data_IF_832099074052
#
_entry.id   IF_832099074052
#
_cell.length_a   1.000
_cell.length_b   1.000
_cell.length_c   1.000
_cell.angle_alpha   90.00
_cell.angle_beta   90.00
_cell.angle_gamma   90.00
#
_symmetry.space_group_name_H-M   'P 1'
#
loop_
_entity.id
_entity.type
_entity.pdbx_description
1 polymer ?
#
# COMPACT_ATOMS: atom_id res chain seq x y z
N UNK A 1 -6.28 -2.07 -14.55
CA UNK A 1 -6.88 -2.84 -15.39
C UNK A 1 -6.00 -4.25 -16.17
N UNK A 2 -5.62 -3.83 -17.43
CA UNK A 2 -4.96 -4.39 -18.14
C UNK A 2 -3.99 -5.01 -17.97
N UNK A 3 -3.18 -4.47 -17.20
CA UNK A 3 -1.65 -4.98 -16.47
C UNK A 3 -2.47 -6.12 -15.50
N UNK A 4 -3.21 -6.00 -14.63
CA UNK A 4 -3.53 -7.15 -14.13
C UNK A 4 -4.08 -8.43 -14.55
N UNK A 5 -4.57 -8.12 -15.90
CA UNK A 5 -4.85 -8.94 -16.57
C UNK A 5 -4.05 -10.09 -17.60
N UNK A 6 -2.77 -9.18 -17.79
CA UNK A 6 -1.72 -9.04 -18.75
C UNK A 6 -0.88 -10.28 -17.45
N UNK A 7 -0.77 -9.74 -16.35
CA UNK A 7 -0.08 -10.35 -15.34
C UNK A 7 -0.96 -12.02 -15.01
N UNK A 8 -1.98 -12.17 -14.97
CA UNK A 8 -2.65 -13.16 -15.17
C UNK A 8 -2.73 -14.29 -16.14
N UNK A 9 -2.61 -13.57 -17.49
CA UNK A 9 -2.23 -14.63 -18.39
C UNK A 9 -1.00 -14.92 -18.16
N UNK A 10 -0.03 -14.64 -18.14
CA UNK A 10 1.49 -14.54 -17.87
C UNK A 10 1.66 -15.56 -16.79
N UNK A 11 0.96 -15.30 -15.97
CA UNK A 11 0.78 -16.74 -14.69
C UNK A 11 0.54 -17.89 -15.24
N UNK A 12 -0.80 -17.80 -16.42
CA UNK A 12 -1.70 -18.99 -16.30
C UNK A 12 -0.69 -19.76 -17.58
N UNK A 13 -0.20 -18.94 -18.29
CA UNK A 13 0.77 -19.98 -19.39
C UNK A 13 2.30 -20.39 -19.31
N UNK A 14 2.44 -20.33 -18.18
CA UNK A 14 3.61 -20.55 -17.12
C UNK A 14 3.22 -21.37 -16.03
N UNK A 15 1.87 -21.65 -15.97
CA UNK A 15 1.59 -22.80 -15.13
C UNK A 15 1.02 -22.80 -13.89
N UNK A 16 1.31 -21.37 -13.44
CA UNK A 16 1.55 -21.12 -11.83
C UNK A 16 -0.02 -21.59 -11.22
N UNK A 17 -0.05 -22.65 -9.92
CA UNK A 17 -0.97 -22.47 -9.10
C UNK A 17 -0.13 -22.25 -8.02
N UNK A 18 -1.05 -21.59 -7.25
CA UNK A 18 -1.10 -20.98 -6.28
C UNK A 18 -2.24 -21.69 -4.68
N UNK A 19 -1.40 -21.77 -3.39
CA UNK A 19 -2.54 -22.09 -2.38
C UNK A 19 -3.24 -21.51 -1.29
N UNK A 20 -2.17 -20.55 -1.53
CA UNK A 20 -3.00 -19.11 -0.51
C UNK A 20 -2.69 -17.52 -1.32
N UNK A 21 -3.57 -16.41 -1.27
CA UNK A 21 -2.78 -15.62 -1.53
C UNK A 21 -2.87 -14.37 -0.62
N UNK A 22 -2.24 -13.49 -0.76
CA UNK A 22 -1.96 -12.47 0.35
C UNK A 22 -2.44 -10.93 -0.36
N UNK A 23 -2.79 -10.15 0.65
CA UNK A 23 -3.33 -8.66 -0.11
C UNK A 23 -2.87 -7.47 0.73
N UNK A 24 -3.04 -6.40 0.67
CA UNK A 24 -3.64 -5.37 1.48
C UNK A 24 -4.87 -5.23 1.33
N UNK A 25 -4.98 -4.54 2.84
CA UNK A 25 -6.00 -3.67 3.09
C UNK A 25 -7.26 -2.72 1.27
N UNK A 26 -6.08 -2.28 0.75
CA UNK A 26 -6.40 -0.92 -0.09
C UNK A 26 -6.71 -1.65 -1.62
N UNK A 27 -8.04 -1.39 -1.96
CA UNK A 27 -9.03 -1.97 -2.86
C UNK A 27 -8.22 -2.12 -4.15
N UNK A 28 -7.40 -1.19 -4.50
CA UNK A 28 -6.39 -1.18 -5.73
C UNK A 28 -5.98 -2.75 -5.70
N UNK A 29 -5.08 -3.23 -4.56
CA UNK A 29 -4.32 -4.50 -4.63
C UNK A 29 -5.22 -5.71 -4.74
N UNK A 30 -6.70 -5.54 -4.15
CA UNK A 30 -7.69 -6.89 -4.30
C UNK A 30 -8.24 -6.82 -5.72
N UNK A 31 -8.51 -5.62 -6.22
CA UNK A 31 -8.64 -5.38 -7.38
C UNK A 31 -8.10 -6.17 -8.47
N UNK A 32 -6.71 -6.09 -8.56
CA UNK A 32 -5.02 -6.75 -8.88
C UNK A 32 -5.12 -8.10 -8.96
N UNK A 33 -5.58 -8.64 -7.56
CA UNK A 33 -5.30 -9.57 -7.18
C UNK A 33 -6.49 -10.40 -7.59
N UNK A 34 -8.13 -10.06 -7.75
CA UNK A 34 -9.25 -10.61 -8.09
C UNK A 34 -9.15 -11.10 -9.45
N UNK A 35 -8.40 -10.14 -10.39
CA UNK A 35 -8.77 -9.98 -11.73
C UNK A 35 -7.19 -11.49 -12.29
N UNK A 36 -6.12 -11.14 -11.45
CA UNK A 36 -5.21 -12.28 -11.55
C UNK A 36 -5.73 -13.83 -11.07
N UNK A 37 -6.77 -13.98 -10.34
CA UNK A 37 -7.40 -15.01 -9.94
C UNK A 37 -8.34 -15.47 -10.75
N UNK A 38 -8.65 -14.84 -11.02
CA UNK A 38 -10.06 -15.02 -12.26
C UNK A 38 -9.58 -15.73 -13.68
N UNK A 39 -8.10 -14.79 -13.83
CA UNK A 39 -7.72 -15.39 -15.04
C UNK A 39 -7.14 -16.95 -15.09
N UNK A 40 -5.89 -17.11 -13.70
CA UNK A 40 -5.73 -18.31 -13.65
C UNK A 40 -6.51 -19.67 -13.05
N UNK A 41 -8.05 -19.31 -12.94
CA UNK A 41 -9.30 -19.52 -12.51
C UNK A 41 -8.99 -20.60 -11.28
N UNK A 42 -8.46 -19.96 -10.07
CA UNK A 42 -8.55 -19.98 -9.20
C UNK A 42 -9.28 -18.67 -8.02
N UNK A 43 -10.26 -18.66 -8.61
CA UNK A 43 -11.45 -17.65 -7.71
C UNK A 43 -11.93 -17.89 -6.28
N UNK A 44 -11.84 -19.09 -5.57
CA UNK A 44 -11.65 -19.95 -4.38
C UNK A 44 -10.79 -19.55 -3.56
N UNK A 45 -9.46 -19.52 -3.76
CA UNK A 45 -8.55 -19.38 -3.28
C UNK A 45 -8.02 -18.52 -1.92
N UNK A 46 -7.87 -19.51 -0.57
CA UNK A 46 -7.60 -18.57 0.24
C UNK A 46 -6.82 -16.83 0.44
N UNK A 47 -7.99 -16.22 0.66
CA UNK A 47 -7.26 -14.80 0.62
C UNK A 47 -7.00 -14.47 2.02
N UNK A 48 -5.56 -13.93 2.43
CA UNK A 48 -5.75 -13.68 3.60
C UNK A 48 -5.14 -11.74 3.50
N UNK A 49 -6.00 -10.91 4.06
CA UNK A 49 -6.01 -9.08 4.29
C UNK A 49 -5.17 -8.63 5.44
N UNK A 50 -4.20 -7.98 4.93
CA UNK A 50 -3.98 -7.25 6.55
C UNK A 50 -3.08 -5.39 5.73
N UNK A 51 -3.34 -4.94 6.97
CA UNK A 51 -2.52 -3.59 6.78
C UNK A 51 -1.15 -3.51 6.51
N UNK A 52 -0.52 -4.59 7.22
CA UNK A 52 0.97 -4.46 6.92
C UNK A 52 1.20 -4.44 5.59
N UNK A 53 0.44 -4.98 4.58
CA UNK A 53 0.91 -5.11 3.41
C UNK A 53 0.20 -3.92 2.14
N UNK A 54 -0.20 -2.35 3.23
CA UNK A 54 -0.43 -1.38 2.63
C UNK A 54 1.14 -0.94 2.00
N UNK A 55 0.90 0.30 1.32
CA UNK A 55 1.98 1.09 0.71
C UNK A 55 2.19 1.31 1.74
N UNK A 56 3.45 2.59 1.46
CA UNK A 56 3.85 3.34 2.31
C UNK A 56 3.24 4.37 2.56
N UNK A 57 2.91 4.87 3.33
CA UNK A 57 2.22 6.55 4.18
C UNK A 57 3.08 7.49 3.82
N UNK A 58 2.42 8.14 3.06
CA UNK A 58 3.18 9.32 2.67
C UNK A 58 3.26 10.51 3.48
N UNK A 59 2.27 10.39 4.48
CA UNK A 59 2.02 11.37 5.68
C UNK A 59 1.56 12.65 4.92
N UNK A 60 1.72 13.71 4.87
CA UNK A 60 1.46 15.31 4.98
C UNK A 60 1.57 15.27 3.24
N UNK A 61 2.20 14.47 2.60
CA UNK A 61 2.17 14.37 1.24
C UNK A 61 0.90 13.87 0.32
N UNK A 62 0.22 13.34 1.44
CA UNK A 62 -0.89 12.00 0.84
C UNK A 62 -1.99 13.42 -0.05
N UNK A 63 -1.93 12.69 -1.59
CA UNK A 63 -2.99 13.70 -2.17
C UNK A 63 -2.32 15.14 -2.77
N UNK A 64 -0.95 15.28 -3.30
CA UNK A 64 -0.11 16.13 -3.96
C UNK A 64 0.20 15.35 -5.03
N UNK A 65 0.49 16.22 -6.01
CA UNK A 65 1.60 15.60 -7.24
C UNK A 65 2.86 15.79 -7.07
N UNK A 66 3.58 15.12 -7.79
CA UNK A 66 4.85 15.68 -7.90
C UNK A 66 5.24 17.11 -7.92
N UNK A 67 4.58 17.84 -8.97
CA UNK A 67 4.89 19.42 -9.05
C UNK A 67 4.47 20.09 -7.92
N UNK A 68 2.75 19.78 -7.48
CA UNK A 68 2.81 20.81 -6.09
C UNK A 68 3.55 20.24 -4.80
N UNK A 69 4.73 19.03 -4.92
CA UNK A 69 5.14 18.66 -3.61
C UNK A 69 6.38 19.39 -3.86
N UNK A 70 7.05 19.39 -4.92
CA UNK A 70 8.17 20.28 -5.15
C UNK A 70 8.31 21.90 -5.21
N UNK A 71 6.85 22.29 -5.84
CA UNK A 71 6.92 23.82 -5.57
C UNK A 71 6.74 23.84 -3.90
N UNK A 72 6.03 22.94 -3.00
CA UNK A 72 5.94 23.60 -1.64
C UNK A 72 7.22 23.24 -0.49
N UNK A 73 8.24 22.24 -1.19
CA UNK A 73 9.20 21.65 -0.42
C UNK A 73 10.28 21.61 -1.04
N UNK A 74 10.29 22.02 -2.46
CA UNK A 74 12.15 22.05 -2.97
C UNK A 74 12.14 20.98 -3.69
N UNK A 75 12.96 20.67 -5.29
CA UNK A 75 13.01 19.70 -5.69
C UNK A 75 14.06 18.92 -4.65
N UNK A 76 15.01 19.05 -4.62
CA UNK A 76 16.20 18.33 -3.20
C UNK A 76 15.18 17.37 -2.16
N UNK A 77 14.28 18.35 -1.50
CA UNK A 77 13.77 17.51 -0.64
C UNK A 77 12.69 16.34 -0.75
N UNK A 78 12.14 16.41 -2.58
CA UNK A 78 11.58 15.61 -2.87
C UNK A 78 12.32 14.62 -3.25
N UNK A 79 13.54 14.72 -3.85
CA UNK A 79 14.39 13.72 -4.07
C UNK A 79 14.63 12.68 -3.08
N UNK A 80 15.27 13.30 -1.86
CA UNK A 80 15.25 12.73 -0.62
C UNK A 80 14.50 12.11 -0.23
N UNK A 81 13.29 12.24 -0.09
CA UNK A 81 12.15 10.88 0.03
C UNK A 81 12.04 10.06 -0.83
N UNK A 82 11.75 10.26 -1.91
CA UNK A 82 12.00 9.49 -2.83
C UNK A 82 13.03 8.44 -3.00
N UNK A 83 14.01 8.66 -2.43
CA UNK A 83 15.70 7.84 -2.61
C UNK A 83 16.13 7.44 -1.66
N UNK A 84 15.77 8.11 -0.19
CA UNK A 84 15.98 8.19 1.25
C UNK A 84 15.18 6.20 1.27
N UNK A 85 16.00 5.24 1.81
CA UNK A 85 15.50 4.07 2.41
C UNK A 85 14.77 4.66 3.92
N UNK A 86 15.82 5.61 5.09
CA UNK A 86 15.14 6.17 6.34
C UNK A 86 14.50 7.25 6.74
N UNK A 87 14.61 8.29 5.64
CA UNK A 87 14.07 9.64 5.91
C UNK A 87 12.58 9.33 5.51
N UNK A 88 11.54 9.54 6.66
CA UNK A 88 9.98 9.68 6.37
C UNK A 88 9.58 11.17 5.43
N UNK A 89 8.79 11.14 5.40
CA UNK A 89 8.06 12.60 4.59
C UNK A 89 7.62 13.38 5.96
N UNK A 90 6.80 14.16 5.56
CA UNK A 90 6.17 15.67 7.12
C UNK A 90 5.20 14.45 7.38
N UNK A 91 4.77 14.06 8.63
CA UNK A 91 3.44 13.59 9.37
C UNK A 91 1.95 14.29 8.76
N UNK A 92 1.11 13.45 8.59
CA UNK A 92 0.12 14.06 8.79
C UNK A 92 -0.41 14.15 9.69
N UNK A 93 -1.24 15.44 9.56
CA UNK A 93 -1.73 16.06 10.73
C UNK A 93 -3.33 15.90 10.92
N UNK A 94 -3.46 16.07 11.62
CA UNK A 94 -4.98 15.94 12.12
C UNK A 94 -6.23 17.18 11.59
N UNK A 95 -5.78 18.16 10.69
CA UNK A 95 -6.31 19.11 9.86
C UNK A 95 -5.76 18.74 8.33
N UNK A 96 -5.14 17.63 8.30
CA UNK A 96 -4.96 17.33 6.51
C UNK A 96 -6.43 16.32 6.13
N UNK A 97 -6.89 17.13 4.78
CA UNK A 97 -7.80 16.80 4.01
C UNK A 97 -8.53 15.57 4.01
N UNK A 98 -7.56 14.45 4.10
CA UNK A 98 -7.54 13.11 3.91
C UNK A 98 -7.30 12.26 5.43
N UNK A 99 -7.42 12.87 6.40
CA UNK A 99 -6.94 12.54 7.87
C UNK A 99 -7.80 11.98 8.28
N UNK A 100 -9.55 12.45 8.59
CA UNK A 100 -10.46 11.58 8.68
C UNK A 100 -11.17 10.41 7.86
N UNK A 101 -10.77 10.53 6.34
CA UNK A 101 -11.16 9.44 5.43
C UNK A 101 -9.62 8.32 5.51
N UNK A 102 -8.99 8.76 5.96
CA UNK A 102 -8.02 7.45 6.20
C UNK A 102 -7.98 6.54 7.93
N UNK A 103 -8.07 7.82 8.90
CA UNK A 103 -7.89 6.93 10.11
C UNK A 103 -9.30 6.40 10.40
N UNK A 104 -10.32 6.77 10.67
CA UNK A 104 -11.81 6.48 10.53
C UNK A 104 -12.37 5.58 9.26
N UNK A 105 -11.82 4.98 8.58
CA UNK A 105 -12.04 3.72 7.01
C UNK A 105 -12.15 2.35 7.67
N UNK A 106 -13.80 2.27 7.67
CA UNK A 106 -13.74 0.52 8.31
C UNK A 106 -12.70 -0.34 7.69
N UNK A 107 -12.45 -0.27 7.02
CA UNK A 107 -11.17 -1.61 6.78
C UNK A 107 -9.81 -1.40 7.69
N UNK A 108 -10.47 -0.52 8.84
CA UNK A 108 -9.14 -0.91 9.68
C UNK A 108 -9.68 -0.76 11.23
N UNK A 109 -10.84 -1.36 10.90
CA UNK A 109 -11.50 -1.67 12.09
C UNK A 109 -10.88 -2.86 12.81
N UNK A 110 -10.20 -3.54 12.46
CA UNK A 110 -9.56 -4.72 13.02
C UNK A 110 -7.97 -4.52 13.23
N UNK A 111 -7.36 -3.21 12.56
CA UNK A 111 -6.16 -2.80 13.46
C UNK A 111 -5.55 -2.43 11.76
N UNK A 112 -4.40 -1.30 12.05
CA UNK A 112 -3.77 -0.94 13.57
C UNK A 112 -4.30 -0.50 14.61
N UNK A 113 -3.55 -0.90 15.93
CA UNK A 113 -4.30 -0.26 16.89
C UNK A 113 -3.42 0.97 16.89
N UNK A 114 -4.66 1.86 17.45
CA UNK A 114 -4.16 3.67 17.19
C UNK A 114 -2.93 3.80 17.35
N UNK A 115 -1.89 4.18 18.52
CA UNK A 115 -0.76 3.70 18.41
C UNK A 115 0.09 2.88 17.20
N UNK A 116 0.10 2.49 17.11
CA UNK A 116 0.42 1.77 15.65
C UNK A 116 0.24 1.85 14.31
N UNK A 117 -1.43 2.94 14.50
CA UNK A 117 -1.57 3.70 13.15
C UNK A 117 0.02 4.60 12.49
N UNK A 118 0.04 4.23 11.53
CA UNK A 118 1.01 5.06 11.14
C UNK A 118 0.79 6.70 10.25
N UNK A 119 1.11 7.85 10.79
CA UNK A 119 1.10 9.15 10.45
C UNK A 119 2.18 9.15 9.02
N UNK A 120 3.19 8.19 8.94
CA UNK A 120 3.72 8.75 7.73
C UNK A 120 4.82 7.31 7.77
N UNK A 121 5.67 7.03 6.92
CA UNK A 121 6.68 5.87 7.01
C UNK A 121 7.89 6.04 6.10
N UNK A 122 8.92 6.05 6.28
CA UNK A 122 9.98 5.79 5.30
C UNK A 122 9.53 4.52 4.56
N UNK A 123 10.77 3.63 3.88
CA UNK A 123 10.89 2.28 3.12
C UNK A 123 11.22 1.45 4.26
N UNK A 124 11.82 1.89 5.38
CA UNK A 124 12.59 1.24 6.61
C UNK A 124 11.37 0.97 7.33
N UNK A 125 10.43 1.98 7.72
CA UNK A 125 9.25 1.71 8.99
C UNK A 125 8.23 0.88 7.95
N UNK A 126 8.09 1.13 6.59
CA UNK A 126 7.33 -0.08 6.27
C UNK A 126 8.16 -0.97 6.35
N UNK A 127 8.91 -1.23 6.19
CA UNK A 127 9.53 -2.80 6.09
C UNK A 127 9.63 -3.29 7.32
N UNK A 128 9.55 -2.74 8.49
CA UNK A 128 9.21 -2.80 9.97
C UNK A 128 8.13 -3.12 10.71
N UNK A 129 7.27 -3.14 9.86
CA UNK A 129 5.56 -3.16 9.67
C UNK A 129 5.44 -4.39 9.03
N UNK A 130 6.25 -4.71 7.82
CA UNK A 130 5.93 -5.83 7.11
C UNK A 130 6.32 -6.56 7.42
N UNK A 131 7.76 -7.13 8.24
CA UNK A 131 8.32 -8.13 8.02
C UNK A 131 7.58 -9.14 9.15
N UNK A 132 7.39 -8.41 10.65
CA UNK A 132 6.18 -9.27 11.60
C UNK A 132 4.81 -10.20 10.54
N UNK A 133 4.41 -9.74 9.71
CA UNK A 133 3.69 -10.36 8.47
C UNK A 133 4.24 -11.31 7.82
N UNK A 134 5.62 -11.26 7.60
CA UNK A 134 6.14 -12.14 6.54
C UNK A 134 7.02 -13.39 7.34
N UNK A 135 7.06 -13.37 8.98
CA UNK A 135 7.68 -14.32 9.29
C UNK A 135 7.03 -15.16 10.18
#
# INVERSE_FOLDING_TARGET
KQEANNAGVALKNAGYKFDVAYTSVLTRAQNTLQSILKEIGQTDLPVIKTWRLNERHYGGLTGLNKAETAAKYGDEQVAIWRRSFDIPPPPMEADHPYYDTIVKDPRYAEGPAPDQFPKFESLKLTIERTLPFWN
#
